data_IF_628442351800
#
_entry.id   IF_628442351800
#
_cell.length_a   1.000
_cell.length_b   1.000
_cell.length_c   1.000
_cell.angle_alpha   90.00
_cell.angle_beta   90.00
_cell.angle_gamma   90.00
#
_symmetry.space_group_name_H-M   'P 1'
#
loop_
_entity.id
_entity.type
_entity.pdbx_description
1 polymer ?
#
# COMPACT_ATOMS: atom_id res chain seq x y z
N UNK A 1 23.23 12.92 23.48
CA UNK A 1 23.07 14.04 22.43
C UNK A 1 23.02 13.30 21.00
N UNK A 2 21.89 13.03 20.80
CA UNK A 2 22.03 11.79 19.66
C UNK A 2 22.44 12.51 18.25
N UNK A 3 23.31 12.14 17.47
CA UNK A 3 24.04 12.59 16.85
C UNK A 3 23.34 11.83 15.61
N UNK A 4 22.55 13.05 14.83
CA UNK A 4 21.84 12.33 13.27
C UNK A 4 22.48 13.13 11.91
N UNK A 5 22.98 11.98 11.27
CA UNK A 5 23.58 12.31 10.05
C UNK A 5 22.10 12.35 8.72
N UNK A 6 22.47 13.51 8.01
CA UNK A 6 21.40 13.89 6.77
C UNK A 6 22.05 13.69 5.76
N UNK A 7 21.09 12.76 4.78
CA UNK A 7 22.16 12.42 3.54
C UNK A 7 21.06 12.57 2.42
N UNK A 8 21.78 12.79 1.51
CA UNK A 8 20.35 12.96 0.39
C UNK A 8 21.26 12.24 -0.50
N UNK A 9 19.71 11.33 -1.10
CA UNK A 9 20.31 10.69 -2.86
C UNK A 9 20.48 11.65 -3.53
N UNK A 10 20.89 10.90 -4.68
CA UNK A 10 20.91 12.21 -6.52
C UNK A 10 21.08 10.68 -6.78
N UNK A 11 19.74 10.29 -7.28
CA UNK A 11 19.44 9.39 -8.10
C UNK A 11 19.70 9.50 -9.46
N UNK A 12 20.01 9.01 -10.46
CA UNK A 12 19.54 8.97 -11.98
C UNK A 12 18.81 8.99 -12.36
N UNK A 13 18.21 9.24 -14.12
CA UNK A 13 16.85 9.08 -14.60
C UNK A 13 16.30 7.81 -14.32
N UNK A 14 17.18 6.95 -14.66
CA UNK A 14 16.68 5.14 -14.39
C UNK A 14 15.74 4.97 -13.12
N UNK A 15 16.57 5.40 -11.73
CA UNK A 15 16.40 5.46 -10.25
C UNK A 15 15.16 6.29 -9.80
N UNK A 16 15.07 7.25 -10.55
CA UNK A 16 14.43 8.08 -10.29
C UNK A 16 12.73 7.67 -11.09
N UNK A 17 12.71 6.75 -12.06
CA UNK A 17 11.56 6.50 -12.84
C UNK A 17 11.03 5.20 -11.67
N UNK A 18 11.66 4.16 -11.09
CA UNK A 18 11.73 3.43 -10.17
C UNK A 18 11.24 3.77 -9.00
N UNK A 19 11.59 4.46 -8.27
CA UNK A 19 10.99 5.43 -7.16
C UNK A 19 9.63 6.37 -7.79
N UNK A 20 9.42 6.70 -9.02
CA UNK A 20 7.74 7.17 -9.08
C UNK A 20 7.41 5.58 -9.57
N UNK A 21 7.42 5.09 -9.94
CA UNK A 21 6.80 4.15 -10.44
C UNK A 21 6.42 3.06 -8.63
N UNK A 22 7.19 2.99 -8.33
CA UNK A 22 7.40 1.90 -6.72
C UNK A 22 6.21 3.27 -5.79
N UNK A 23 5.82 4.09 -6.13
CA UNK A 23 5.43 5.22 -4.74
C UNK A 23 3.92 5.64 -5.76
N UNK A 24 3.88 4.94 -7.14
CA UNK A 24 2.61 4.61 -8.05
C UNK A 24 2.09 3.55 -7.58
N UNK A 25 2.79 2.27 -7.14
CA UNK A 25 2.43 1.05 -7.15
C UNK A 25 2.13 1.34 -5.64
N UNK A 26 2.72 1.50 -4.38
CA UNK A 26 2.33 1.89 -3.56
C UNK A 26 0.81 2.17 -2.76
N UNK A 27 0.88 3.39 -3.69
CA UNK A 27 -0.37 4.41 -3.18
C UNK A 27 -1.66 3.35 -4.09
N UNK A 28 -1.35 2.93 -5.05
CA UNK A 28 -2.43 2.19 -5.37
C UNK A 28 -2.66 1.30 -4.78
N UNK A 29 -1.99 -0.10 -4.67
CA UNK A 29 -2.54 -1.04 -3.66
C UNK A 29 -2.91 -0.90 -2.00
N UNK A 30 -2.50 -0.11 -1.36
CA UNK A 30 -2.88 1.13 -0.27
C UNK A 30 -4.47 1.35 -0.44
N UNK A 31 -4.81 1.86 -1.47
CA UNK A 31 -6.12 1.99 -2.14
C UNK A 31 -7.26 1.13 -2.31
N UNK A 32 -6.73 0.47 -3.29
CA UNK A 32 -7.51 -0.90 -3.79
C UNK A 32 -7.89 -1.67 -2.20
N UNK A 33 -6.69 -1.46 -1.34
CA UNK A 33 -7.15 -2.40 -0.13
C UNK A 33 -7.99 -1.64 0.88
N UNK A 34 -7.97 -0.53 1.56
CA UNK A 34 -9.19 0.32 2.03
C UNK A 34 -10.07 -0.15 1.29
N UNK A 35 -10.53 -0.11 -0.31
CA UNK A 35 -11.84 -0.19 -1.12
C UNK A 35 -12.64 -1.74 -0.61
N UNK A 36 -11.29 -2.71 -0.75
CA UNK A 36 -12.09 -4.44 -0.88
C UNK A 36 -11.92 -4.49 0.61
N UNK A 37 -11.56 -3.64 1.88
CA UNK A 37 -12.18 -3.73 3.33
C UNK A 37 -13.87 -3.27 3.42
N UNK A 38 -13.48 -2.00 2.64
CA UNK A 38 -15.23 -1.51 3.02
C UNK A 38 -16.16 -2.11 1.75
N UNK A 39 -15.84 -2.88 0.88
CA UNK A 39 -16.69 -3.86 0.19
C UNK A 39 -17.44 -4.69 1.36
N UNK A 40 -16.24 -5.11 1.49
CA UNK A 40 -16.00 -6.44 2.63
C UNK A 40 -17.23 -6.58 3.57
N UNK A 41 -17.37 -5.07 4.66
CA UNK A 41 -17.56 -4.64 5.35
C UNK A 41 -19.14 -4.29 4.73
N UNK A 42 -19.49 -3.45 3.57
CA UNK A 42 -20.64 -3.30 3.39
C UNK A 42 -21.46 -4.72 3.07
N UNK A 43 -21.04 -5.84 3.06
CA UNK A 43 -21.29 -7.40 3.12
C UNK A 43 -21.65 -7.64 4.74
N UNK A 44 -21.36 -7.02 5.51
CA UNK A 44 -21.48 -7.47 7.16
C UNK A 44 -20.37 -8.37 7.36
N UNK A 45 -19.45 -8.54 6.80
CA UNK A 45 -18.27 -9.66 6.58
C UNK A 45 -17.21 -9.12 7.58
N UNK A 46 -16.11 -10.04 8.68
CA UNK A 46 -15.46 -9.43 9.37
C UNK A 46 -14.03 -8.72 8.71
N UNK A 47 -13.51 -7.77 9.68
CA UNK A 47 -12.18 -7.27 8.68
C UNK A 47 -11.30 -8.46 8.24
N UNK A 48 -10.52 -8.38 6.99
CA UNK A 48 -9.93 -9.26 6.55
C UNK A 48 -8.26 -8.98 6.84
N UNK A 49 -7.72 -9.93 7.12
CA UNK A 49 -6.25 -9.79 7.50
C UNK A 49 -5.33 -9.55 6.41
N UNK A 50 -4.33 -9.01 6.90
CA UNK A 50 -3.28 -8.51 5.47
C UNK A 50 -3.08 -9.52 5.27
N UNK A 51 -2.91 -10.99 5.79
CA UNK A 51 -2.42 -11.95 4.96
C UNK A 51 -3.57 -12.24 4.06
N UNK A 52 -4.72 -12.08 3.93
CA UNK A 52 -5.42 -12.54 2.65
C UNK A 52 -5.30 -11.53 2.01
N UNK A 53 -5.39 -9.93 2.39
CA UNK A 53 -5.55 -9.28 0.90
C UNK A 53 -3.55 -9.37 0.16
N UNK A 54 -2.80 -10.03 1.04
CA UNK A 54 -1.71 -9.91 0.22
C UNK A 54 -1.81 -10.95 -0.62
N UNK A 55 -2.41 -12.07 -0.78
CA UNK A 55 -2.74 -13.43 -1.05
C UNK A 55 -4.00 -12.57 -2.44
N UNK A 56 -4.78 -12.22 -2.26
CA UNK A 56 -5.51 -11.33 -3.58
C UNK A 56 -5.05 -10.58 -4.14
N UNK A 57 -3.66 -9.89 -3.70
CA UNK A 57 -3.15 -8.38 -4.88
C UNK A 57 -1.91 -9.54 -4.91
N UNK A 58 -1.61 -10.65 -4.74
CA UNK A 58 -0.24 -11.78 -5.36
C UNK A 58 -1.16 -11.74 -6.47
N UNK A 59 -2.32 -12.79 -6.70
CA UNK A 59 -3.54 -13.17 -7.70
C UNK A 59 -4.14 -11.83 -8.72
N UNK A 60 -4.53 -11.01 -8.28
CA UNK A 60 -4.65 -9.72 -9.28
C UNK A 60 -3.33 -9.08 -10.04
N UNK A 61 -1.61 -9.36 -9.32
CA UNK A 61 -1.09 -8.98 -10.06
C UNK A 61 -0.35 -9.68 -11.10
N UNK A 62 -1.17 -10.82 -11.71
CA UNK A 62 -1.42 -11.96 -12.30
C UNK A 62 -1.79 -11.78 -13.65
N UNK A 63 -3.47 -10.68 -13.48
CA UNK A 63 -4.29 -10.38 -14.71
C UNK A 63 -3.47 -9.00 -15.46
N UNK A 64 -3.52 -9.41 -16.39
CA UNK A 64 -2.97 -8.44 -17.81
C UNK A 64 -3.22 -6.83 -16.88
N UNK A 65 -4.34 -6.50 -16.67
CA UNK A 65 -4.83 -5.09 -16.57
C UNK A 65 -4.25 -4.54 -15.57
N UNK A 66 -3.09 -5.50 -14.58
CA UNK A 66 -2.40 -5.56 -12.96
C UNK A 66 -1.14 -5.16 -13.25
N UNK A 67 -0.32 -5.75 -14.55
CA UNK A 67 0.74 -6.76 -14.98
C UNK A 67 1.80 -5.55 -14.50
N UNK A 68 1.47 -4.26 -14.45
CA UNK A 68 2.28 -2.63 -14.62
C UNK A 68 2.79 -2.88 -13.07
N UNK A 69 1.90 -3.77 -11.62
CA UNK A 69 2.54 -3.57 -10.77
C UNK A 69 3.32 -4.50 -9.99
N UNK A 70 3.94 -5.44 -11.36
CA UNK A 70 5.51 -5.84 -11.21
C UNK A 70 6.49 -5.49 -11.71
N UNK A 71 6.47 -4.24 -11.97
CA UNK A 71 7.47 -3.87 -12.27
C UNK A 71 8.22 -2.76 -11.60
N UNK A 72 7.98 -3.36 -10.29
CA UNK A 72 8.63 -3.19 -9.17
C UNK A 72 8.63 -3.86 -8.35
N UNK A 73 9.50 -3.94 -6.43
CA UNK A 73 9.48 -5.22 -5.85
C UNK A 73 7.90 -5.37 -5.65
N UNK A 74 7.86 -6.55 -4.97
CA UNK A 74 7.08 -7.53 -4.74
C UNK A 74 6.55 -6.55 -3.20
N UNK A 75 7.52 -6.28 -2.97
CA UNK A 75 8.12 -5.71 -0.89
C UNK A 75 6.95 -4.65 -1.22
N UNK A 76 7.18 -3.74 -2.43
CA UNK A 76 5.97 -2.35 -2.21
C UNK A 76 5.06 -3.05 -1.95
N UNK A 77 4.14 -3.63 -3.16
CA UNK A 77 2.64 -3.91 -2.59
C UNK A 77 2.69 -4.64 -1.50
N UNK A 78 3.39 -5.74 -0.88
CA UNK A 78 2.86 -5.71 0.43
C UNK A 78 2.98 -5.48 1.54
N UNK A 79 3.77 -4.43 1.58
CA UNK A 79 4.16 -3.03 2.56
C UNK A 79 3.02 -2.40 1.83
N UNK A 80 2.40 -1.86 1.36
CA UNK A 80 1.45 -1.27 1.13
C UNK A 80 -0.24 -1.44 1.73
N UNK A 81 0.09 -3.03 1.24
CA UNK A 81 -1.35 -3.92 2.73
C UNK A 81 -1.14 -3.26 3.72
N UNK A 82 -0.06 -3.96 3.91
CA UNK A 82 0.17 -4.07 5.62
C UNK A 82 -0.08 -2.55 6.36
N UNK A 83 0.59 -1.52 5.39
CA UNK A 83 0.14 -0.02 5.80
C UNK A 83 -1.49 0.24 5.94
N UNK A 84 -2.46 -0.23 5.12
CA UNK A 84 -3.71 -0.09 5.08
C UNK A 84 -4.41 -0.60 5.91
N UNK A 85 -3.85 -2.07 6.65
CA UNK A 85 -4.53 -2.71 7.38
C UNK A 85 -4.33 -2.14 8.59
N UNK A 86 -2.79 -1.39 8.77
CA UNK A 86 -2.73 -1.08 10.09
C UNK A 86 -3.38 0.06 10.26
N UNK A 87 -3.98 0.95 9.49
CA UNK A 87 -4.43 2.66 9.58
C UNK A 87 -5.87 2.04 10.11
N UNK A 88 -6.42 0.86 9.52
CA UNK A 88 -7.84 0.54 10.12
C UNK A 88 -7.31 -0.07 11.58
N UNK A 89 -6.48 -1.21 11.80
CA UNK A 89 -6.07 -1.15 13.08
C UNK A 89 -6.27 -0.05 14.52
N UNK A 90 -5.42 0.65 13.89
CA UNK A 90 -5.28 2.13 14.56
C UNK A 90 -6.84 2.81 14.68
N UNK A 91 -7.76 2.80 13.95
CA UNK A 91 -9.14 3.04 13.74
C UNK A 91 -9.61 2.56 14.86
N UNK A 92 -9.50 1.33 14.98
CA UNK A 92 -10.40 0.50 16.10
C UNK A 92 -9.71 0.64 17.07
N UNK A 93 -8.78 1.22 17.48
CA UNK A 93 -7.95 1.27 18.71
C UNK A 93 -8.55 2.95 18.95
N UNK A 94 -9.68 3.56 18.45
CA UNK A 94 -9.78 5.11 18.75
C UNK A 94 -8.39 6.25 18.58
N UNK A 95 -6.99 5.51 18.04
CA UNK A 95 -6.05 6.26 17.73
C UNK A 95 -5.99 6.94 16.32
N UNK A 96 -6.59 6.64 16.03
CA UNK A 96 -6.72 7.48 14.54
C UNK A 96 -7.79 7.96 13.94
N UNK A 97 -8.25 8.79 13.31
CA UNK A 97 -9.53 8.77 12.32
C UNK A 97 -9.50 7.34 11.00
N UNK A 98 -10.55 7.54 10.60
CA UNK A 98 -10.75 6.45 9.53
C UNK A 98 -10.07 6.85 8.54
N UNK A 99 -9.48 5.85 7.76
CA UNK A 99 -8.16 5.35 6.62
C UNK A 99 -9.00 6.41 5.20
N UNK A 100 -7.86 7.20 5.24
CA UNK A 100 -8.37 7.87 3.53
C UNK A 100 -7.84 7.04 2.73
N UNK A 101 -8.55 7.22 1.37
CA UNK A 101 -8.04 7.05 0.12
C UNK A 101 -6.71 8.14 0.12
N UNK A 102 -5.37 7.27 -0.30
CA UNK A 102 -4.08 8.20 -0.84
C UNK A 102 -3.93 9.32 -1.80
N UNK A 103 -3.71 10.21 -2.23
CA UNK A 103 -3.84 10.86 -2.83
C UNK A 103 -2.01 11.34 -3.68
N UNK A 104 -2.43 12.01 -5.19
CA UNK A 104 -0.73 12.06 -5.08
C UNK A 104 -0.86 13.51 -5.47
N UNK A 105 -1.21 14.66 -4.91
CA UNK A 105 -1.23 15.78 -4.68
C UNK A 105 -0.63 16.16 -2.88
#
# INVERSE_FOLDING_TARGET
MILTKKIRLKPDEYQEKQLWKSAGTARWVYNWTLDRQNENYKQGNKFLSDNVLRKEITQLRKQEDFKWLNDVSNNVAKQAVKDACQAYKRFFKGVSKYPKFKSRK
#
